data_IF_148975715464
#
_entry.id   IF_148975715464
#
_cell.length_a   1.000
_cell.length_b   1.000
_cell.length_c   1.000
_cell.angle_alpha   90.00
_cell.angle_beta   90.00
_cell.angle_gamma   90.00
#
_symmetry.space_group_name_H-M   'P 1'
#
loop_
_entity.id
_entity.type
_entity.pdbx_description
1 polymer ?
#
# COMPACT_ATOMS: atom_id res chain seq x y z
N UNK A 1 55.46 -1.66 33.89
CA UNK A 1 54.15 -0.57 34.36
C UNK A 1 54.55 -0.70 35.66
N UNK A 2 54.48 1.03 36.01
CA UNK A 2 53.77 1.49 37.49
C UNK A 2 52.83 1.64 37.71
N UNK A 3 52.12 1.64 38.92
CA UNK A 3 50.58 1.37 38.94
C UNK A 3 49.85 2.65 38.80
N UNK A 4 50.84 3.44 38.81
CA UNK A 4 50.32 5.05 37.96
C UNK A 4 50.36 5.17 36.92
N UNK A 5 50.72 4.57 36.06
CA UNK A 5 50.98 4.78 34.41
C UNK A 5 49.32 3.52 33.90
N UNK A 6 48.97 2.55 34.57
CA UNK A 6 48.09 1.99 34.56
C UNK A 6 46.92 2.26 34.48
N UNK A 7 46.86 3.36 35.68
CA UNK A 7 45.25 3.88 36.12
C UNK A 7 45.32 5.61 35.15
N UNK A 8 46.27 5.98 34.46
CA UNK A 8 46.32 7.08 32.98
C UNK A 8 45.55 6.26 32.46
N UNK A 9 46.37 5.16 31.96
CA UNK A 9 46.18 4.59 30.11
C UNK A 9 44.19 3.72 30.80
N UNK A 10 43.64 3.60 31.53
CA UNK A 10 42.43 3.36 32.00
C UNK A 10 41.85 4.19 31.83
N UNK A 11 42.20 5.23 32.99
CA UNK A 11 41.22 6.93 32.35
C UNK A 11 41.25 7.38 31.20
N UNK A 12 42.11 7.24 30.23
CA UNK A 12 42.25 7.49 28.57
C UNK A 12 41.00 6.64 28.28
N UNK A 13 40.93 5.17 28.08
CA UNK A 13 40.07 4.25 27.82
C UNK A 13 38.92 4.23 28.08
N UNK A 14 38.14 4.46 29.42
CA UNK A 14 37.16 5.32 29.96
C UNK A 14 36.38 6.18 29.32
N UNK A 15 36.87 7.06 29.26
CA UNK A 15 36.89 8.69 28.90
C UNK A 15 36.47 8.80 27.32
N UNK A 16 37.53 7.77 26.28
CA UNK A 16 36.86 7.08 24.82
C UNK A 16 35.88 6.60 25.15
N UNK A 17 35.52 5.62 25.50
CA UNK A 17 34.28 4.75 25.75
C UNK A 17 33.32 5.52 26.17
N UNK A 18 33.41 6.56 26.94
CA UNK A 18 32.42 7.25 27.25
C UNK A 18 31.56 8.57 26.27
N UNK A 19 32.87 8.98 25.22
CA UNK A 19 32.43 9.83 23.94
C UNK A 19 32.08 8.89 23.23
N UNK A 20 32.10 7.68 22.78
CA UNK A 20 31.44 6.96 21.83
C UNK A 20 29.95 6.38 22.13
N UNK A 21 29.87 5.72 23.75
CA UNK A 21 28.18 5.69 24.03
C UNK A 21 27.90 6.68 23.71
N UNK A 22 27.90 8.09 24.06
CA UNK A 22 27.03 9.02 24.17
C UNK A 22 27.15 9.35 22.53
N UNK A 23 28.01 9.49 21.68
CA UNK A 23 27.41 9.51 20.15
C UNK A 23 26.94 8.66 19.86
N UNK A 24 26.74 6.92 20.32
CA UNK A 24 25.59 6.25 19.77
C UNK A 24 24.05 6.48 20.55
N UNK A 25 24.47 6.91 22.04
CA UNK A 25 23.25 7.50 22.60
C UNK A 25 22.19 8.42 21.91
N UNK A 26 23.02 9.50 21.49
CA UNK A 26 22.66 10.57 20.85
C UNK A 26 21.84 9.83 19.57
N UNK A 27 22.71 9.70 18.66
CA UNK A 27 22.15 8.71 17.51
C UNK A 27 21.10 8.12 17.44
N UNK A 28 21.14 7.13 18.69
CA UNK A 28 19.77 6.23 18.86
C UNK A 28 18.35 7.28 18.75
N UNK A 29 19.03 8.55 19.87
CA UNK A 29 17.75 9.21 20.44
C UNK A 29 17.23 10.05 18.92
N UNK A 30 17.83 10.29 18.57
CA UNK A 30 17.69 11.06 16.82
C UNK A 30 16.69 10.32 16.17
N UNK A 31 17.35 8.93 15.95
CA UNK A 31 16.23 7.92 14.95
C UNK A 31 14.90 7.33 15.58
N UNK A 32 15.35 7.20 17.03
CA UNK A 32 13.76 6.85 17.77
C UNK A 32 12.91 8.62 17.59
N UNK A 33 13.24 9.43 17.65
CA UNK A 33 12.52 10.65 17.40
C UNK A 33 12.09 10.94 15.89
N UNK A 34 12.97 10.62 14.60
CA UNK A 34 12.39 10.78 13.74
C UNK A 34 11.16 9.41 13.29
N UNK A 35 11.30 8.45 14.23
CA UNK A 35 10.33 7.43 13.74
C UNK A 35 9.13 7.60 14.56
N UNK A 36 9.31 8.09 15.68
CA UNK A 36 7.98 8.79 16.37
C UNK A 36 7.37 9.67 15.81
N UNK A 37 8.21 10.66 15.39
CA UNK A 37 7.57 11.58 14.42
C UNK A 37 7.00 10.97 13.33
N UNK A 38 7.50 9.83 12.14
CA UNK A 38 6.83 9.27 11.32
C UNK A 38 5.69 8.71 11.39
N UNK A 39 5.60 7.56 12.56
CA UNK A 39 4.68 7.45 13.59
C UNK A 39 3.02 8.21 13.39
N UNK A 40 3.66 9.24 14.05
CA UNK A 40 2.55 10.04 14.34
C UNK A 40 1.54 10.61 13.21
N UNK A 41 2.73 10.65 12.06
CA UNK A 41 2.00 10.68 10.55
C UNK A 41 1.23 10.21 10.03
N UNK A 42 1.66 8.85 9.91
CA UNK A 42 1.12 7.50 9.70
C UNK A 42 0.06 6.75 10.02
N UNK A 43 -0.33 7.39 10.85
CA UNK A 43 -1.63 6.59 12.07
C UNK A 43 -2.63 6.92 11.54
N UNK A 44 -3.38 8.37 11.20
CA UNK A 44 -4.30 8.57 10.60
C UNK A 44 -4.19 8.28 8.82
N UNK A 45 -3.21 8.15 8.50
CA UNK A 45 -3.15 7.70 7.17
C UNK A 45 -3.49 6.12 7.35
N UNK A 46 -2.82 5.30 7.61
CA UNK A 46 -3.23 3.83 8.33
C UNK A 46 -4.44 3.60 8.40
N UNK A 47 -5.26 4.29 9.28
CA UNK A 47 -6.69 4.20 9.48
C UNK A 47 -7.57 4.54 8.37
N UNK A 48 -7.23 5.60 7.56
CA UNK A 48 -7.77 5.90 6.80
C UNK A 48 -7.89 5.17 5.30
N UNK A 49 -6.82 4.93 5.16
CA UNK A 49 -6.16 3.93 3.54
C UNK A 49 -6.78 2.31 4.00
N UNK A 50 -6.44 1.76 5.41
CA UNK A 50 -7.04 0.50 5.58
C UNK A 50 -8.65 0.46 4.77
N UNK A 51 -9.46 1.59 5.91
CA UNK A 51 -11.00 1.50 5.84
C UNK A 51 -11.15 1.71 3.96
N UNK A 52 -10.60 2.61 3.38
CA UNK A 52 -10.81 2.98 1.65
C UNK A 52 -10.35 2.18 1.31
N UNK A 53 -9.37 0.97 1.33
CA UNK A 53 -9.20 -0.22 0.56
C UNK A 53 -9.97 -1.27 0.88
N UNK A 54 -10.54 -1.81 2.05
CA UNK A 54 -11.40 -2.49 2.20
C UNK A 54 -12.91 -2.23 1.69
N UNK A 55 -13.49 -0.81 1.74
CA UNK A 55 -14.74 -0.22 1.10
C UNK A 55 -14.69 -0.73 -0.51
N UNK A 56 -13.58 -0.18 -1.19
CA UNK A 56 -13.86 -0.65 -2.24
C UNK A 56 -13.91 -2.09 -2.52
N UNK A 57 -12.93 -3.11 -1.98
CA UNK A 57 -13.05 -4.69 -1.97
C UNK A 57 -14.34 -5.08 -2.25
N UNK A 58 -14.62 -4.88 -0.57
CA UNK A 58 -16.14 -5.17 -0.29
C UNK A 58 -17.34 -4.59 -1.38
N UNK A 59 -17.30 -3.48 -1.61
CA UNK A 59 -18.22 -3.22 -2.94
C UNK A 59 -17.80 -3.65 -3.81
N UNK A 60 -16.84 -3.86 -4.46
CA UNK A 60 -16.64 -4.56 -5.40
C UNK A 60 -16.73 -6.20 -5.45
N UNK A 61 -16.88 -6.68 -4.50
CA UNK A 61 -17.04 -8.13 -3.91
C UNK A 61 -18.64 -8.23 -4.20
N UNK A 62 -19.84 -7.61 -3.70
CA UNK A 62 -21.14 -7.24 -4.17
C UNK A 62 -21.61 -6.90 -5.28
N UNK A 63 -20.72 -6.19 -6.24
CA UNK A 63 -21.01 -6.27 -7.49
C UNK A 63 -20.54 -7.75 -8.52
N UNK A 64 -19.92 -8.48 -7.79
CA UNK A 64 -19.10 -9.73 -8.66
C UNK A 64 -20.44 -10.71 -8.00
N UNK A 65 -20.81 -10.69 -6.89
CA UNK A 65 -22.22 -11.37 -6.19
C UNK A 65 -23.70 -11.01 -6.89
N UNK A 66 -23.76 -9.86 -7.62
CA UNK A 66 -25.04 -9.77 -8.28
C UNK A 66 -24.71 -9.41 -10.29
N UNK A 67 -23.49 -10.46 -10.47
CA UNK A 67 -23.29 -9.95 -11.84
C UNK A 67 -24.56 -10.76 -12.67
N UNK A 68 -25.38 -11.36 -12.60
CA UNK A 68 -26.30 -12.37 -13.20
C UNK A 68 -28.17 -11.90 -12.61
N UNK A 69 -27.69 -10.91 -11.44
CA UNK A 69 -29.24 -10.41 -11.29
C UNK A 69 -29.40 -9.13 -11.31
N UNK A 70 -30.57 -8.69 -10.58
CA UNK A 70 -31.11 -7.66 -11.02
C UNK A 70 -30.13 -6.21 -10.82
N UNK A 71 -30.09 -5.21 -11.38
CA UNK A 71 -29.08 -4.66 -10.97
C UNK A 71 -29.73 -3.46 -10.20
N UNK A 72 -28.62 -3.05 -8.71
CA UNK A 72 -28.86 -2.15 -7.96
C UNK A 72 -28.16 -1.35 -7.94
N UNK A 73 -28.38 0.09 -8.98
CA UNK A 73 -27.51 0.98 -9.27
C UNK A 73 -27.32 1.96 -8.00
N UNK A 74 -27.88 2.02 -6.29
CA UNK A 74 -27.33 2.64 -5.45
C UNK A 74 -26.37 2.31 -5.29
N UNK A 75 -25.89 0.60 -5.58
CA UNK A 75 -24.35 -0.58 -5.11
C UNK A 75 -23.60 0.72 -5.77
N UNK A 76 -23.90 0.65 -7.61
CA UNK A 76 -22.82 1.05 -7.75
C UNK A 76 -22.34 2.53 -7.92
N UNK A 77 -23.18 3.48 -7.42
CA UNK A 77 -22.92 4.44 -6.97
C UNK A 77 -22.34 4.59 -5.81
N UNK A 78 -22.40 3.89 -4.76
CA UNK A 78 -21.64 3.26 -3.31
C UNK A 78 -20.28 2.73 -3.78
N UNK A 79 -19.95 2.03 -4.63
CA UNK A 79 -18.93 1.74 -5.43
C UNK A 79 -18.26 2.75 -5.93
N UNK A 80 -18.60 3.78 -6.49
CA UNK A 80 -17.99 5.00 -7.53
C UNK A 80 -17.60 5.70 -6.45
N UNK A 81 -18.18 5.93 -5.63
CA UNK A 81 -17.74 6.47 -4.08
C UNK A 81 -16.74 7.05 -3.06
N UNK A 82 -16.94 5.08 -2.71
CA UNK A 82 -15.91 4.26 -2.37
C UNK A 82 -14.53 4.36 -3.43
N UNK A 83 -14.32 4.53 -4.62
CA UNK A 83 -13.37 4.76 -5.36
C UNK A 83 -12.58 6.36 -5.36
N UNK A 84 -13.69 7.22 -5.66
CA UNK A 84 -13.45 8.65 -5.44
C UNK A 84 -12.47 8.73 -4.07
N UNK A 85 -12.92 8.71 -2.94
CA UNK A 85 -12.64 8.53 -1.40
C UNK A 85 -11.23 8.10 -1.21
N UNK A 86 -11.00 6.83 -2.29
CA UNK A 86 -9.55 5.98 -2.46
C UNK A 86 -8.60 6.74 -3.22
N UNK A 87 -9.19 7.44 -4.30
CA UNK A 87 -8.56 8.70 -4.94
C UNK A 87 -7.95 9.34 -4.70
N UNK A 88 -8.78 10.54 -3.57
CA UNK A 88 -8.34 11.55 -2.87
C UNK A 88 -7.49 11.33 -1.91
N UNK A 89 -7.58 9.78 -0.56
CA UNK A 89 -6.54 9.49 0.12
C UNK A 89 -4.99 8.71 -0.80
N UNK A 90 -5.27 8.52 -1.85
CA UNK A 90 -4.26 8.35 -2.69
C UNK A 90 -2.80 9.46 -2.40
N UNK A 91 -3.59 11.07 -3.13
CA UNK A 91 -2.84 12.06 -2.96
C UNK A 91 -2.26 12.25 -2.13
N UNK A 92 -3.20 12.19 -0.59
CA UNK A 92 -2.84 12.67 0.50
C UNK A 92 -1.58 11.86 0.65
N UNK A 93 -1.39 10.45 0.90
CA UNK A 93 -0.76 9.51 1.63
C UNK A 93 0.29 9.38 0.38
N UNK A 94 0.72 10.04 -0.56
CA UNK A 94 1.88 9.81 -1.58
C UNK A 94 2.86 9.42 -1.37
N UNK A 95 3.58 10.45 -0.22
CA UNK A 95 4.93 10.84 0.38
C UNK A 95 5.40 9.96 1.41
N UNK A 96 3.42 9.83 2.16
CA UNK A 96 4.12 8.56 3.83
C UNK A 96 4.56 7.29 3.40
N UNK A 97 3.50 7.05 1.89
CA UNK A 97 3.22 5.81 1.39
C UNK A 97 4.08 5.46 -0.02
N UNK A 98 5.52 6.24 -0.13
CA UNK A 98 6.20 6.32 -1.38
C UNK A 98 5.89 5.14 -1.95
N UNK A 99 5.54 5.09 -3.38
CA UNK A 99 5.70 3.77 -4.59
C UNK A 99 4.73 2.67 -4.19
N UNK A 100 3.12 3.15 -2.96
CA UNK A 100 2.31 2.34 -3.61
C UNK A 100 0.86 2.77 -4.44
N UNK A 101 1.59 3.82 -5.49
CA UNK A 101 0.66 4.73 -5.61
C UNK A 101 -0.19 4.06 -6.65
N UNK A 102 0.41 3.42 -7.73
CA UNK A 102 0.28 2.65 -8.68
C UNK A 102 -0.93 1.54 -8.02
N UNK A 103 -0.80 1.07 -6.89
CA UNK A 103 -1.81 0.08 -6.31
C UNK A 103 -2.99 0.54 -6.10
N UNK A 104 -2.91 1.89 -5.61
CA UNK A 104 -4.26 2.62 -4.76
C UNK A 104 -5.09 2.99 -6.56
N UNK A 105 -4.16 3.37 -7.11
CA UNK A 105 -4.69 3.49 -8.44
C UNK A 105 -5.87 2.84 -9.06
N UNK A 106 -4.89 1.51 -9.67
CA UNK A 106 -5.60 0.53 -9.66
C UNK A 106 -6.93 -0.13 -8.85
N UNK A 107 -6.35 -0.37 -7.66
CA UNK A 107 -7.37 -0.37 -6.83
C UNK A 107 -8.99 0.30 -7.29
N UNK A 108 -8.64 1.85 -6.99
CA UNK A 108 -9.46 2.90 -7.74
C UNK A 108 -10.84 2.70 -8.46
N UNK A 109 -9.87 1.65 -9.27
CA UNK A 109 -10.35 1.29 -10.32
C UNK A 109 -11.13 -0.10 -10.88
N UNK A 110 -10.99 -0.80 -9.69
CA UNK A 110 -11.67 -2.03 -9.78
C UNK A 110 -13.20 -2.18 -9.95
N UNK A 111 -13.58 -1.39 -9.54
CA UNK A 111 -15.52 -1.59 -9.65
C UNK A 111 -15.94 -1.66 -11.44
N UNK A 112 -15.21 -0.57 -11.86
CA UNK A 112 -15.42 -0.43 -12.98
C UNK A 112 -15.11 -1.43 -13.84
N UNK A 113 -13.32 -1.83 -14.34
CA UNK A 113 -13.06 -2.94 -14.91
C UNK A 113 -14.17 -4.23 -14.07
N UNK A 114 -14.55 -4.55 -12.53
CA UNK A 114 -15.32 -5.65 -12.48
C UNK A 114 -16.79 -4.98 -13.26
N UNK A 115 -17.14 -4.42 -13.67
CA UNK A 115 -18.21 -3.71 -14.22
C UNK A 115 -18.28 -4.38 -15.59
N UNK A 116 -16.97 -3.76 -16.20
CA UNK A 116 -16.92 -3.67 -17.73
C UNK A 116 -16.20 -5.67 -17.84
N UNK A 117 -15.82 -6.61 -16.74
CA UNK A 117 -15.79 -8.37 -16.97
C UNK A 117 -17.27 -8.91 -16.62
N UNK A 118 -18.09 -8.08 -16.79
CA UNK A 118 -19.60 -8.96 -16.42
C UNK A 118 -19.72 -9.55 -17.54
N UNK A 119 -19.18 -9.99 -19.07
CA UNK A 119 -20.03 -10.63 -19.59
C UNK A 119 -18.60 -11.93 -19.90
N UNK A 120 -17.97 -12.10 -18.62
CA UNK A 120 -17.10 -13.21 -18.39
C UNK A 120 -16.46 -13.28 -16.87
N UNK A 121 -17.59 -13.86 -16.22
CA UNK A 121 -17.58 -13.83 -14.76
C UNK A 121 -16.34 -14.74 -13.80
N UNK A 122 -16.07 -15.45 -14.97
CA UNK A 122 -14.53 -16.11 -14.39
C UNK A 122 -13.42 -15.32 -14.49
N UNK A 123 -12.77 -14.27 -15.46
CA UNK A 123 -12.44 -13.58 -15.58
C UNK A 123 -12.73 -11.94 -14.46
N UNK A 124 -13.97 -11.70 -14.07
CA UNK A 124 -14.11 -10.62 -13.16
C UNK A 124 -14.06 -11.66 -11.76
N UNK A 125 -13.82 -12.59 -11.12
CA UNK A 125 -13.83 -13.42 -10.22
C UNK A 125 -12.12 -13.38 -9.98
N UNK A 126 -11.57 -13.46 -11.48
CA UNK A 126 -10.10 -13.86 -11.21
C UNK A 126 -9.13 -12.26 -10.82
N UNK A 127 -10.15 -11.58 -11.38
CA UNK A 127 -9.52 -9.79 -11.12
C UNK A 127 -9.75 -9.26 -9.72
N UNK A 128 -10.73 -10.01 -8.97
CA UNK A 128 -11.21 -9.84 -8.02
C UNK A 128 -10.30 -10.31 -6.79
N UNK A 129 -9.79 -11.27 -6.63
CA UNK A 129 -8.90 -12.60 -6.05
C UNK A 129 -7.55 -11.96 -6.39
N UNK A 130 -7.08 -11.47 -7.37
CA UNK A 130 -5.66 -10.76 -7.83
C UNK A 130 -6.01 -9.08 -6.81
N UNK A 131 -6.65 -8.43 -6.57
CA UNK A 131 -7.67 -7.13 -6.13
C UNK A 131 -7.21 -7.36 -4.78
N UNK A 132 -7.97 -8.41 -4.21
CA UNK A 132 -7.49 -8.96 -2.56
C UNK A 132 -6.22 -9.23 -2.03
N UNK A 133 -5.08 -9.63 -3.14
CA UNK A 133 -3.94 -9.77 -3.28
C UNK A 133 -3.05 -8.37 -2.65
N UNK A 134 -3.57 -7.69 -3.77
CA UNK A 134 -2.75 -5.97 -3.83
C UNK A 134 -3.29 -5.56 -2.28
N UNK A 135 -4.93 -5.48 -1.91
CA UNK A 135 -5.15 -4.86 -0.99
C UNK A 135 -4.31 -5.73 0.21
N UNK A 136 -3.91 -7.05 0.43
CA UNK A 136 -3.43 -7.10 1.36
C UNK A 136 -1.88 -7.19 1.52
N UNK A 137 -1.53 -6.37 0.69
CA UNK A 137 0.28 -6.12 0.39
C UNK A 137 0.38 -4.62 0.55
N UNK A 138 -0.43 -3.87 0.19
CA UNK A 138 -1.19 -2.41 0.64
C UNK A 138 -0.59 -2.95 2.49
N UNK A 139 -1.85 -3.43 3.12
CA UNK A 139 -1.77 -3.75 4.51
C UNK A 139 -0.54 -3.61 4.91
N UNK A 140 -0.10 -5.08 4.43
CA UNK A 140 1.29 -5.43 5.21
C UNK A 140 2.52 -4.66 4.97
N UNK A 141 2.34 -3.46 4.01
CA UNK A 141 3.23 -2.30 3.34
C UNK A 141 3.09 -1.33 4.22
N UNK A 142 1.77 -0.97 4.75
CA UNK A 142 1.50 -0.02 5.93
C UNK A 142 1.65 -0.25 7.11
N UNK A 143 1.04 -1.40 7.55
CA UNK A 143 1.38 -2.01 9.07
C UNK A 143 2.84 -1.77 9.29
N UNK A 144 3.90 -2.40 7.91
CA UNK A 144 5.13 -2.50 8.51
C UNK A 144 5.88 -1.37 8.87
N UNK A 145 5.49 0.16 8.00
CA UNK A 145 5.63 1.13 8.21
C UNK A 145 5.65 1.68 9.61
N UNK A 146 4.53 1.45 9.69
CA UNK A 146 3.67 1.90 11.16
C UNK A 146 4.48 1.67 12.05
N UNK A 147 4.71 -0.19 12.59
CA UNK A 147 6.04 -0.55 12.93
C UNK A 147 7.14 -0.58 13.18
N UNK A 148 7.90 -0.08 12.05
CA UNK A 148 9.28 0.60 12.01
C UNK A 148 9.44 2.12 11.94
N UNK A 149 8.28 2.33 11.97
CA UNK A 149 8.56 4.41 12.19
C UNK A 149 9.22 4.87 10.55
N UNK A 150 8.78 4.07 9.67
CA UNK A 150 9.49 4.77 8.54
C UNK A 150 8.96 4.18 7.32
N UNK A 151 9.13 4.59 5.59
CA UNK A 151 8.68 4.27 4.59
C UNK A 151 8.57 3.32 4.47
N UNK A 152 7.47 2.11 3.66
CA UNK A 152 7.20 1.33 2.86
C UNK A 152 8.73 0.51 2.23
N UNK A 153 9.32 -0.52 3.14
CA UNK A 153 10.53 -1.09 2.15
C UNK A 153 10.37 -1.32 1.04
N UNK A 154 11.45 -1.29 0.38
CA UNK A 154 11.27 -1.44 -0.89
C UNK A 154 11.24 -2.65 -1.91
N UNK A 155 11.55 -3.97 -0.64
CA UNK A 155 10.81 -5.29 -1.20
C UNK A 155 9.58 -5.14 -0.62
N UNK A 156 8.55 -4.63 -0.27
CA UNK A 156 7.53 -4.54 0.15
C UNK A 156 6.55 -3.83 -0.89
N UNK A 157 7.00 -2.55 -1.60
CA UNK A 157 6.97 -1.82 -2.74
C UNK A 157 7.06 -2.98 -3.86
N UNK A 158 8.11 -3.73 -3.88
CA UNK A 158 8.09 -4.63 -4.63
C UNK A 158 7.26 -5.33 -5.14
N UNK A 159 6.81 -6.10 -3.68
CA UNK A 159 5.85 -7.24 -3.70
C UNK A 159 4.34 -6.61 -4.46
N UNK A 160 3.72 -5.44 -3.97
CA UNK A 160 3.10 -4.39 -4.00
C UNK A 160 2.86 -4.41 -5.77
N UNK A 161 3.67 -4.29 -6.33
CA UNK A 161 3.92 -3.24 -7.81
C UNK A 161 3.63 -4.96 -8.59
N UNK A 162 4.31 -6.12 -8.07
CA UNK A 162 3.81 -7.26 -9.13
C UNK A 162 3.04 -7.75 -8.59
N UNK A 163 2.24 -7.86 -7.85
CA UNK A 163 0.81 -8.36 -7.27
C UNK A 163 -0.18 -7.16 -8.48
N UNK A 164 0.09 -5.65 -8.56
CA UNK A 164 -0.78 -4.75 -10.01
C UNK A 164 -0.11 -4.94 -11.27
N UNK A 165 1.02 -5.53 -11.02
CA UNK A 165 1.55 -5.97 -12.72
C UNK A 165 0.71 -7.26 -13.17
N UNK A 166 0.51 -8.03 -12.17
CA UNK A 166 -0.20 -9.27 -12.56
C UNK A 166 -1.79 -9.10 -12.95
N UNK A 167 -2.46 -8.20 -11.78
CA UNK A 167 -3.90 -7.71 -11.93
C UNK A 167 -3.44 -6.93 -13.71
N UNK A 168 -3.17 -6.24 -14.06
CA UNK A 168 -3.18 -5.36 -15.10
C UNK A 168 -2.90 -6.52 -16.49
N UNK A 169 -1.97 -7.18 -16.11
CA UNK A 169 -1.82 -8.74 -17.47
C UNK A 169 -3.06 -9.40 -17.77
N UNK A 170 -3.48 -9.70 -16.70
CA UNK A 170 -5.47 -10.26 -17.19
C UNK A 170 -6.45 -9.27 -17.24
N UNK A 171 -6.24 -8.14 -17.15
CA UNK A 171 -7.26 -7.22 -17.58
C UNK A 171 -7.06 -6.39 -19.32
N UNK A 172 -5.62 -6.86 -19.20
CA UNK A 172 -5.19 -6.04 -20.67
C UNK A 172 -5.45 -7.75 -21.33
N UNK A 173 -5.02 -8.87 -21.28
CA UNK A 173 -5.41 -9.64 -21.66
C UNK A 173 -7.01 -9.90 -22.27
N UNK A 174 -8.21 -10.01 -21.21
CA UNK A 174 -9.31 -9.50 -21.45
C UNK A 174 -9.45 -8.22 -22.29
N UNK A 175 -9.07 -7.06 -21.99
CA UNK A 175 -9.46 -6.36 -23.18
C UNK A 175 -9.67 -6.55 -24.01
N UNK A 176 -8.21 -7.08 -24.56
CA UNK A 176 -7.71 -6.98 -25.89
C UNK A 176 -8.99 -8.47 -27.03
N UNK A 177 -9.08 -9.40 -26.35
CA UNK A 177 -10.46 -10.14 -26.81
C UNK A 177 -10.95 -9.72 -26.80
N UNK A 178 -11.89 -8.60 -26.11
CA UNK A 178 -12.72 -7.65 -26.68
C UNK A 178 -12.67 -6.54 -28.02
N UNK A 179 -11.71 -6.24 -28.40
CA UNK A 179 -11.59 -5.42 -29.34
C UNK A 179 -12.64 -5.91 -30.39
N UNK A 180 -13.30 -4.22 -31.23
CA UNK A 180 -14.52 -4.92 -31.98
C UNK A 180 -14.15 -5.54 -33.17
N UNK A 181 -14.83 -6.54 -33.39
CA UNK A 181 -15.71 -7.26 -35.13
C UNK A 181 -16.05 -5.64 -35.61
N UNK A 182 -15.51 -4.95 -36.37
CA UNK A 182 -15.92 -3.75 -37.44
C UNK A 182 -16.51 -2.60 -37.03
N UNK A 183 -15.51 -1.22 -37.23
CA UNK A 183 -16.30 -0.22 -37.13
C UNK A 183 -17.57 -0.23 -38.06
N UNK A 184 -18.66 0.15 -38.01
CA UNK A 184 -19.81 0.53 -38.30
C UNK A 184 -19.65 0.86 -39.59
N UNK A 185 -19.85 0.95 -40.78
CA UNK A 185 -19.37 1.07 -42.02
C UNK A 185 -20.11 2.74 -42.10
N UNK A 186 -19.58 4.38 -42.44
CA UNK A 186 -20.31 5.00 -42.55
C UNK A 186 -21.52 5.30 -43.59
#
# INVERSE_FOLDING_TARGET
MSQPEATMVAAIIAAIATVLTLIFTVANKVDEEFRTAHRDVIVDDLKAVGKAVHEVLALSAIQLKTLDGPQHPERYRAAADASKRLKEKRLDVRYTLWGLDDAFRTLSRLPDWIGHAKPSPKIAQMLFVQAKEIGNQIDLAVRGAYIQGRSPSKWRVYRVNSAVKSFKKTYNDFSATRTPTTPAAP
#
